data_IF_925363335173
#
_entry.id   IF_925363335173
#
_cell.length_a   1.000
_cell.length_b   1.000
_cell.length_c   1.000
_cell.angle_alpha   90.00
_cell.angle_beta   90.00
_cell.angle_gamma   90.00
#
_symmetry.space_group_name_H-M   'P 1'
#
loop_
_entity.id
_entity.type
_entity.pdbx_description
1 polymer ?
#
# COMPACT_ATOMS: atom_id res chain seq x y z
N UNK A 1 -7.22 -26.65 74.32
CA UNK A 1 -8.14 -25.18 73.61
C UNK A 1 -7.78 -25.48 72.17
N UNK A 2 -9.10 -25.78 71.04
CA UNK A 2 -9.12 -26.01 70.05
C UNK A 2 -8.82 -24.54 69.46
N UNK A 3 -7.96 -24.81 68.10
CA UNK A 3 -7.48 -23.82 67.05
C UNK A 3 -8.68 -22.32 66.34
N UNK A 4 -8.27 -21.37 66.68
CA UNK A 4 -9.63 -20.56 66.30
C UNK A 4 -9.75 -20.56 64.31
N UNK A 5 -10.74 -20.74 63.80
CA UNK A 5 -10.81 -20.85 62.58
C UNK A 5 -10.01 -19.67 61.61
N UNK A 6 -9.63 -20.33 60.46
CA UNK A 6 -8.80 -19.05 59.68
C UNK A 6 -9.76 -18.32 59.13
N UNK A 7 -9.30 -16.74 58.80
CA UNK A 7 -10.55 -15.69 57.96
C UNK A 7 -10.75 -16.15 56.67
N UNK A 8 -12.05 -15.76 56.41
CA UNK A 8 -12.31 -16.56 54.99
C UNK A 8 -11.57 -15.23 53.99
N UNK A 9 -10.58 -16.41 52.70
CA UNK A 9 -9.77 -15.50 51.68
C UNK A 9 -10.58 -14.70 50.73
N UNK A 10 -10.38 -13.54 50.74
CA UNK A 10 -11.13 -12.74 49.93
C UNK A 10 -10.83 -12.89 48.59
N UNK A 11 -11.93 -13.09 47.65
CA UNK A 11 -11.46 -13.05 46.49
C UNK A 11 -11.29 -12.30 46.06
N UNK A 12 -10.47 -11.66 44.71
CA UNK A 12 -9.37 -10.77 43.86
C UNK A 12 -10.71 -10.35 43.14
N UNK A 13 -10.61 -8.93 43.64
CA UNK A 13 -11.81 -7.75 42.92
C UNK A 13 -11.83 -7.91 41.29
N UNK A 14 -13.39 -8.41 40.90
CA UNK A 14 -13.74 -8.78 39.51
C UNK A 14 -12.87 -7.44 38.50
N UNK A 15 -12.04 -7.71 37.70
CA UNK A 15 -11.79 -6.19 36.80
C UNK A 15 -12.50 -5.74 36.00
N UNK A 16 -12.50 -4.55 36.16
CA UNK A 16 -13.71 -3.80 35.50
C UNK A 16 -13.72 -4.09 34.33
N UNK A 17 -14.84 -4.72 33.35
CA UNK A 17 -15.13 -4.78 32.32
C UNK A 17 -15.27 -3.19 31.42
N UNK A 18 -14.27 -3.28 30.71
CA UNK A 18 -14.23 -1.71 30.00
C UNK A 18 -15.92 -1.97 29.12
N UNK A 19 -16.42 -0.35 29.18
CA UNK A 19 -17.72 -0.72 28.20
C UNK A 19 -17.56 -1.09 26.65
N UNK A 20 -18.62 -1.44 26.06
CA UNK A 20 -18.32 -1.34 25.05
C UNK A 20 -18.05 -0.34 23.88
N UNK A 21 -18.63 0.58 24.17
CA UNK A 21 -18.17 1.87 23.48
C UNK A 21 -16.75 2.69 23.28
N UNK A 22 -16.34 2.00 24.55
CA UNK A 22 -14.42 2.51 25.02
C UNK A 22 -14.13 1.56 23.83
N UNK A 23 -14.38 0.02 23.77
CA UNK A 23 -13.92 -0.71 22.42
C UNK A 23 -13.97 -0.43 21.19
N UNK A 24 -15.34 0.08 21.05
CA UNK A 24 -15.41 0.50 19.57
C UNK A 24 -15.01 2.28 19.19
N UNK A 25 -14.70 2.81 20.24
CA UNK A 25 -13.68 4.05 20.14
C UNK A 25 -12.07 3.79 19.68
N UNK A 26 -11.77 3.10 20.42
CA UNK A 26 -10.15 2.56 20.80
C UNK A 26 -10.20 1.94 19.28
N UNK A 27 -10.99 0.94 18.51
CA UNK A 27 -10.39 0.46 17.43
C UNK A 27 -11.32 0.78 16.06
N UNK A 28 -12.25 1.78 16.15
CA UNK A 28 -12.93 2.50 15.42
C UNK A 28 -12.16 3.04 14.21
N UNK A 29 -10.59 3.71 14.19
CA UNK A 29 -10.13 3.99 13.55
C UNK A 29 -9.61 2.98 12.59
N UNK A 30 -8.61 1.69 13.30
CA UNK A 30 -8.58 0.56 12.61
C UNK A 30 -9.19 -0.19 11.86
N UNK A 31 -10.61 -0.11 12.57
CA UNK A 31 -11.62 -0.55 11.44
C UNK A 31 -12.05 0.18 10.07
N UNK A 32 -12.20 1.51 10.38
CA UNK A 32 -12.09 2.17 9.41
C UNK A 32 -11.15 2.28 8.22
N UNK A 33 -9.89 2.11 9.23
CA UNK A 33 -8.82 2.24 8.21
C UNK A 33 -8.68 0.55 7.00
N UNK A 34 -9.55 -0.10 8.17
CA UNK A 34 -9.34 -1.89 7.25
C UNK A 34 -10.45 -1.14 5.84
N UNK A 35 -11.71 -1.41 6.19
CA UNK A 35 -12.94 -1.25 5.38
C UNK A 35 -12.62 0.57 4.24
N UNK A 36 -11.74 1.13 4.39
CA UNK A 36 -11.45 1.94 3.54
C UNK A 36 -10.24 1.66 2.76
N UNK A 37 -9.30 1.91 3.21
CA UNK A 37 -7.85 1.51 2.62
C UNK A 37 -7.27 -0.15 2.17
N UNK A 38 -8.38 -1.23 2.88
CA UNK A 38 -8.04 -2.54 2.28
C UNK A 38 -9.66 -2.73 1.43
N UNK A 39 -10.94 -3.34 2.51
CA UNK A 39 -11.40 -3.66 1.87
C UNK A 39 -12.35 -3.07 0.55
N UNK A 40 -12.32 -1.84 0.67
CA UNK A 40 -13.20 -1.10 -0.59
C UNK A 40 -12.29 -0.77 -1.80
N UNK A 41 -11.00 -0.70 -1.58
CA UNK A 41 -9.87 -1.11 -3.06
C UNK A 41 -9.88 -2.31 -3.53
N UNK A 42 -9.44 -3.21 -2.53
CA UNK A 42 -9.82 -4.90 -2.73
C UNK A 42 -11.13 -5.61 -3.51
N UNK A 43 -12.80 -4.60 -2.97
CA UNK A 43 -13.91 -4.82 -3.65
C UNK A 43 -14.10 -4.51 -4.82
N UNK A 44 -13.49 -3.24 -5.39
CA UNK A 44 -13.00 -1.98 -6.44
C UNK A 44 -12.19 -3.06 -7.18
N UNK A 45 -11.32 -3.37 -7.26
CA UNK A 45 -10.16 -4.64 -7.67
C UNK A 45 -10.92 -5.83 -8.43
N UNK A 46 -11.98 -6.52 -7.18
CA UNK A 46 -12.60 -7.52 -7.65
C UNK A 46 -13.21 -7.35 -8.83
N UNK A 47 -13.83 -6.20 -8.47
CA UNK A 47 -15.47 -6.00 -9.85
C UNK A 47 -14.53 -5.33 -11.18
N UNK A 48 -13.55 -4.84 -10.55
CA UNK A 48 -12.72 -4.62 -12.36
C UNK A 48 -12.01 -5.94 -13.46
N UNK A 49 -11.75 -6.88 -11.72
CA UNK A 49 -11.08 -7.82 -12.31
C UNK A 49 -12.54 -9.17 -13.23
N UNK A 50 -13.48 -8.71 -12.58
CA UNK A 50 -14.73 -9.70 -12.94
C UNK A 50 -15.31 -9.21 -14.49
N UNK A 51 -15.17 -7.88 -14.57
CA UNK A 51 -15.57 -7.16 -15.89
C UNK A 51 -14.36 -7.61 -16.86
N UNK A 52 -12.99 -7.84 -16.71
CA UNK A 52 -12.20 -8.74 -17.21
C UNK A 52 -12.15 -9.50 -17.98
N UNK A 53 -12.36 -10.40 -16.80
CA UNK A 53 -12.93 -11.92 -17.25
C UNK A 53 -13.65 -12.49 -18.17
N UNK A 54 -14.69 -11.98 -17.73
CA UNK A 54 -15.93 -11.97 -18.65
C UNK A 54 -16.34 -10.70 -19.98
N UNK A 55 -15.81 -9.99 -19.97
CA UNK A 55 -16.17 -8.92 -21.33
C UNK A 55 -14.98 -8.49 -22.13
N UNK A 56 -13.89 -8.92 -21.41
CA UNK A 56 -12.19 -8.54 -21.88
C UNK A 56 -12.06 -6.78 -21.63
N UNK A 57 -12.70 -6.59 -20.46
CA UNK A 57 -12.28 -5.10 -19.99
C UNK A 57 -13.20 -4.14 -20.95
N UNK A 58 -12.83 -2.66 -20.68
CA UNK A 58 -14.29 -1.87 -20.61
C UNK A 58 -13.92 -0.74 -21.83
N UNK A 59 -15.09 -0.33 -22.28
CA UNK A 59 -14.86 0.38 -23.64
C UNK A 59 -14.21 1.78 -23.59
N UNK A 60 -13.89 1.91 -22.31
CA UNK A 60 -13.48 3.51 -22.38
C UNK A 60 -12.07 3.25 -22.07
N UNK A 61 -11.40 1.78 -22.42
CA UNK A 61 -10.19 1.04 -22.19
C UNK A 61 -9.22 1.59 -23.62
N UNK A 62 -10.37 1.74 -24.65
CA UNK A 62 -9.61 1.46 -26.16
C UNK A 62 -9.78 2.92 -26.26
N UNK A 63 -10.68 4.03 -26.01
CA UNK A 63 -11.09 5.32 -26.04
C UNK A 63 -9.40 6.40 -25.67
N UNK A 64 -9.50 5.83 -24.26
CA UNK A 64 -8.22 6.56 -23.59
C UNK A 64 -7.50 6.01 -24.19
N UNK A 65 -6.71 4.56 -24.78
CA UNK A 65 -5.36 4.54 -25.28
C UNK A 65 -5.39 5.53 -26.86
N UNK A 66 -6.66 5.38 -27.70
CA UNK A 66 -6.39 6.20 -28.82
C UNK A 66 -6.14 7.59 -28.68
N UNK A 67 -6.97 8.15 -27.92
CA UNK A 67 -6.78 9.44 -27.04
C UNK A 67 -5.38 9.98 -26.83
N UNK A 68 -4.05 8.83 -26.41
CA UNK A 68 -2.78 9.12 -26.27
C UNK A 68 -1.99 8.70 -27.27
N UNK A 69 -2.31 7.99 -27.87
CA UNK A 69 -1.95 7.43 -29.48
C UNK A 69 -1.42 8.69 -30.65
N UNK A 70 -3.26 9.30 -30.90
CA UNK A 70 -3.43 10.78 -31.27
C UNK A 70 -2.64 12.07 -30.76
N UNK A 71 -1.91 12.03 -29.46
CA UNK A 71 -1.16 12.87 -28.87
C UNK A 71 0.14 12.44 -28.64
N UNK A 72 0.64 11.81 -29.47
CA UNK A 72 2.40 10.81 -28.96
C UNK A 72 2.84 11.95 -29.73
N UNK A 73 4.31 12.58 -29.19
CA UNK A 73 5.37 13.46 -29.79
C UNK A 73 6.67 12.62 -29.37
N UNK A 74 7.76 12.57 -30.33
CA UNK A 74 8.90 11.83 -30.06
C UNK A 74 9.91 12.06 -28.64
N UNK A 75 9.47 13.68 -28.49
CA UNK A 75 9.73 13.77 -26.99
C UNK A 75 9.03 13.11 -25.41
N UNK A 76 7.69 12.97 -25.83
CA UNK A 76 7.21 12.74 -25.02
C UNK A 76 7.59 10.69 -24.80
N UNK A 77 7.41 10.43 -25.73
CA UNK A 77 7.78 8.60 -25.86
C UNK A 77 9.14 8.66 -25.59
N UNK A 78 10.37 9.38 -25.72
CA UNK A 78 11.48 8.95 -25.25
C UNK A 78 10.85 8.98 -23.50
N UNK A 79 10.53 10.31 -23.29
CA UNK A 79 10.60 10.26 -21.63
C UNK A 79 9.45 9.44 -20.71
N UNK A 80 8.46 8.67 -22.12
CA UNK A 80 7.85 7.83 -21.24
C UNK A 80 8.49 6.00 -20.98
N UNK A 81 9.01 6.30 -22.38
CA UNK A 81 10.30 4.76 -22.46
C UNK A 81 11.43 5.01 -21.04
N UNK A 82 12.58 6.46 -20.96
CA UNK A 82 13.13 6.39 -19.71
C UNK A 82 12.04 6.16 -18.18
N UNK A 83 11.22 6.63 -18.69
CA UNK A 83 10.24 6.52 -17.36
C UNK A 83 9.99 5.15 -16.61
N UNK A 84 9.59 4.20 -17.72
CA UNK A 84 9.47 2.88 -18.06
C UNK A 84 10.46 2.19 -17.41
N UNK A 85 12.11 2.49 -17.83
CA UNK A 85 12.87 1.76 -17.38
C UNK A 85 13.19 2.31 -16.03
N UNK A 86 13.37 3.05 -15.55
CA UNK A 86 13.56 3.88 -14.29
C UNK A 86 12.51 3.05 -13.48
N UNK A 87 11.05 3.65 -13.65
CA UNK A 87 10.26 2.26 -12.76
C UNK A 87 9.99 1.04 -12.99
N UNK A 88 10.58 0.29 -13.83
CA UNK A 88 10.18 -1.36 -14.36
C UNK A 88 11.23 -2.26 -13.36
N UNK A 89 11.21 -2.78 -13.69
CA UNK A 89 11.97 -4.35 -13.14
C UNK A 89 13.28 -4.36 -12.91
N UNK A 90 14.25 -3.67 -13.35
CA UNK A 90 15.75 -2.76 -13.11
C UNK A 90 15.75 -1.56 -12.45
N UNK A 91 15.31 -0.72 -12.58
CA UNK A 91 14.96 0.53 -11.59
C UNK A 91 14.87 0.22 -10.35
N UNK A 92 13.55 0.20 -10.52
CA UNK A 92 12.79 0.21 -8.50
C UNK A 92 13.29 -0.66 -8.02
N UNK A 93 13.13 -2.21 -8.05
CA UNK A 93 14.12 -2.91 -7.10
C UNK A 93 15.58 -2.19 -6.52
N UNK A 94 16.40 -1.72 -7.54
CA UNK A 94 17.80 -0.87 -7.00
C UNK A 94 17.40 0.49 -6.43
N UNK A 95 16.36 1.17 -6.80
CA UNK A 95 16.00 2.79 -6.30
C UNK A 95 14.98 1.85 -4.43
N UNK A 96 14.65 0.72 -4.27
CA UNK A 96 14.01 0.50 -3.30
C UNK A 96 15.10 -0.02 -2.13
N UNK A 97 15.90 -0.65 -2.98
CA UNK A 97 17.11 -1.43 -1.86
C UNK A 97 18.09 -0.04 -1.67
N UNK A 98 18.33 0.98 -2.26
CA UNK A 98 19.23 1.79 -2.44
C UNK A 98 18.35 2.31 -0.49
N UNK A 99 17.36 3.08 -0.84
CA UNK A 99 16.33 3.66 0.52
C UNK A 99 16.48 2.76 1.27
N UNK A 100 16.14 1.06 1.56
CA UNK A 100 16.19 0.27 2.47
C UNK A 100 17.60 0.24 3.57
N UNK A 101 18.34 0.25 2.26
CA UNK A 101 19.94 0.43 2.93
C UNK A 101 20.06 1.52 3.67
N UNK A 102 19.35 3.20 3.53
CA UNK A 102 19.58 3.87 3.85
C UNK A 102 18.56 3.88 5.37
N UNK A 103 17.72 3.97 4.93
CA UNK A 103 17.00 2.85 6.17
C UNK A 103 17.68 1.93 7.21
N UNK A 104 17.68 1.20 6.78
CA UNK A 104 19.17 0.11 7.96
C UNK A 104 19.91 1.01 8.42
N UNK A 105 20.49 1.64 7.87
CA UNK A 105 22.01 2.83 8.31
C UNK A 105 21.48 3.53 9.30
N UNK A 106 20.39 3.93 9.11
CA UNK A 106 19.59 4.87 10.17
C UNK A 106 18.96 3.56 11.43
N UNK A 107 19.27 2.44 11.48
CA UNK A 107 18.80 1.66 12.47
C UNK A 107 17.49 1.53 12.53
N UNK A 108 16.70 2.09 11.17
CA UNK A 108 15.08 1.44 11.33
C UNK A 108 15.09 0.04 10.35
N UNK A 109 15.42 -0.72 11.02
CA UNK A 109 15.31 -2.25 10.37
C UNK A 109 14.01 -2.94 10.11
N UNK A 110 12.97 -2.18 10.52
CA UNK A 110 11.34 -2.70 10.82
C UNK A 110 10.49 -1.68 9.43
N UNK A 111 11.27 -0.37 9.17
CA UNK A 111 10.72 0.57 8.13
C UNK A 111 11.52 -0.26 6.96
N UNK A 112 12.90 -0.62 6.40
CA UNK A 112 13.36 -1.10 5.55
C UNK A 112 12.30 -2.28 5.44
N UNK A 113 12.45 -3.27 6.15
CA UNK A 113 11.84 -4.23 5.83
C UNK A 113 10.24 -3.84 5.53
N UNK A 114 9.63 -3.08 6.09
CA UNK A 114 8.42 -3.11 5.44
C UNK A 114 7.86 -2.83 4.03
N UNK A 115 9.23 -1.59 3.63
CA UNK A 115 9.70 -1.05 2.17
C UNK A 115 9.42 -2.10 1.22
N UNK A 116 11.05 -2.78 1.63
CA UNK A 116 10.90 -4.41 0.78
C UNK A 116 9.66 -4.96 0.55
N UNK A 117 9.12 -5.60 1.50
CA UNK A 117 7.74 -6.72 1.80
C UNK A 117 6.63 -6.10 0.91
N UNK A 118 6.89 -4.61 0.75
CA UNK A 118 5.52 -3.96 0.40
C UNK A 118 5.83 -3.63 -1.50
N UNK A 119 6.92 -3.74 -1.30
CA UNK A 119 7.46 -3.82 -3.23
C UNK A 119 7.44 -5.23 -3.69
N UNK A 120 7.98 -5.80 -3.15
CA UNK A 120 8.73 -7.00 -3.41
C UNK A 120 7.06 -8.22 -3.45
N UNK A 121 6.38 -7.87 -2.55
CA UNK A 121 4.74 -8.26 -2.15
C UNK A 121 3.68 -8.12 -2.74
N UNK A 122 4.11 -6.81 -3.40
CA UNK A 122 3.24 -5.98 -4.73
C UNK A 122 3.14 -6.57 -6.22
N UNK A 123 5.10 -7.16 -5.96
CA UNK A 123 5.07 -7.89 -7.71
C UNK A 123 5.14 -9.07 -7.41
N UNK A 124 5.19 -9.76 -6.96
CA UNK A 124 4.77 -11.36 -6.21
C UNK A 124 3.26 -11.50 -6.57
N UNK A 125 2.39 -10.65 -6.16
CA UNK A 125 0.81 -10.75 -6.13
C UNK A 125 0.54 -10.60 -7.58
N UNK A 126 1.71 -9.50 -8.72
CA UNK A 126 0.99 -9.09 -10.49
C UNK A 126 1.37 -9.89 -10.65
N UNK A 127 2.08 -10.91 -10.22
CA UNK A 127 3.14 -12.44 -11.12
C UNK A 127 1.78 -13.44 -11.50
N UNK A 128 1.27 -13.43 -9.58
CA UNK A 128 0.14 -14.24 -9.60
C UNK A 128 -1.18 -14.41 -10.22
N UNK A 129 -1.61 -12.68 -10.26
CA UNK A 129 -2.86 -12.42 -10.98
C UNK A 129 -2.42 -12.39 -12.40
N UNK A 130 -1.24 -11.98 -13.13
CA UNK A 130 -0.94 -12.17 -14.35
C UNK A 130 -1.34 -13.23 -15.02
N UNK A 131 -1.17 -14.42 -14.05
CA UNK A 131 -1.33 -16.22 -14.77
C UNK A 131 -2.73 -16.49 -13.86
N UNK A 132 -3.51 -15.96 -13.45
CA UNK A 132 -4.74 -15.80 -13.41
C UNK A 132 -5.80 -15.38 -14.09
N UNK A 133 -5.64 -14.12 -14.79
CA UNK A 133 -6.49 -13.31 -15.71
C UNK A 133 -6.23 -13.76 -17.10
N UNK A 134 -4.42 -13.67 -17.44
CA UNK A 134 -4.80 -14.25 -18.92
C UNK A 134 -4.66 -12.86 -19.85
N UNK A 135 -5.55 -11.56 -19.59
CA UNK A 135 -5.62 -10.38 -20.23
C UNK A 135 -4.91 -10.21 -21.60
N UNK A 136 -5.17 -10.55 -22.57
CA UNK A 136 -3.93 -9.66 -23.72
C UNK A 136 -3.88 -8.70 -23.50
N UNK A 137 -2.63 -7.82 -23.84
CA UNK A 137 -2.16 -6.78 -23.79
C UNK A 137 -2.88 -5.66 -24.94
N UNK A 138 -2.73 -4.81 -25.39
CA UNK A 138 -3.53 -3.69 -26.08
C UNK A 138 -2.95 -4.19 -27.81
N UNK A 139 -3.63 -3.61 -28.94
CA UNK A 139 -3.01 -4.24 -30.34
C UNK A 139 -1.43 -3.15 -30.68
N UNK A 140 -0.74 -4.20 -31.56
CA UNK A 140 0.02 -3.88 -31.74
C UNK A 140 0.48 -2.45 -32.57
N UNK A 141 -0.71 -2.15 -33.16
CA UNK A 141 -1.07 -0.78 -34.07
C UNK A 141 -1.47 0.56 -33.00
N UNK A 142 -1.51 0.32 -31.42
CA UNK A 142 -1.55 1.33 -30.63
C UNK A 142 -0.31 0.99 -29.83
N UNK A 143 0.34 -0.05 -29.43
CA UNK A 143 1.15 0.20 -28.88
C UNK A 143 2.59 0.52 -29.41
N UNK A 144 3.39 1.39 -28.69
CA UNK A 144 5.19 1.94 -29.05
C UNK A 144 5.91 0.75 -29.13
N UNK A 145 5.60 0.10 -28.04
CA UNK A 145 6.54 -1.62 -27.40
C UNK A 145 5.91 -2.72 -27.39
N UNK A 146 6.68 -3.55 -27.59
CA UNK A 146 6.14 -4.76 -27.18
C UNK A 146 6.54 -5.41 -26.25
N UNK A 147 6.14 -5.99 -25.54
CA UNK A 147 6.13 -6.13 -24.20
C UNK A 147 5.99 -8.14 -23.63
N UNK A 148 6.44 -8.18 -23.26
CA UNK A 148 5.71 -9.83 -23.11
C UNK A 148 5.14 -10.13 -22.22
N UNK A 149 4.06 -11.45 -21.81
CA UNK A 149 3.18 -11.66 -21.25
C UNK A 149 2.12 -10.96 -21.11
N UNK A 150 0.72 -11.21 -20.00
CA UNK A 150 -0.22 -10.71 -19.74
C UNK A 150 0.10 -9.40 -19.12
N UNK A 151 -1.30 -8.51 -19.69
CA UNK A 151 -1.67 -7.16 -19.62
C UNK A 151 -1.77 -6.56 -18.37
N UNK A 152 -3.13 -7.80 -17.75
CA UNK A 152 -3.76 -7.27 -16.30
C UNK A 152 -2.96 -8.01 -15.18
N UNK A 153 -3.05 -7.38 -13.93
CA UNK A 153 -2.84 -6.11 -13.88
C UNK A 153 -1.26 -5.14 -14.06
N UNK A 154 -1.45 -4.07 -14.24
CA UNK A 154 -0.69 -3.70 -14.71
C UNK A 154 0.73 -3.54 -13.77
N UNK A 155 2.02 -4.31 -13.80
CA UNK A 155 3.09 -4.37 -12.86
C UNK A 155 3.82 -3.12 -12.35
N UNK A 156 3.93 -2.42 -13.57
CA UNK A 156 4.86 -1.13 -13.27
C UNK A 156 3.86 -0.14 -12.43
N UNK A 157 2.44 -0.38 -12.49
CA UNK A 157 1.46 0.66 -12.20
C UNK A 157 1.66 -0.02 -10.17
N UNK A 158 1.54 -1.37 -10.13
CA UNK A 158 1.35 -1.88 -9.05
C UNK A 158 3.05 -1.90 -8.11
N UNK A 159 3.86 -2.12 -8.50
CA UNK A 159 4.96 -1.58 -7.68
C UNK A 159 5.33 -0.52 -7.30
N UNK A 160 5.27 0.69 -8.25
CA UNK A 160 5.53 2.18 -7.80
C UNK A 160 4.69 2.82 -7.03
N UNK A 161 3.09 2.46 -7.31
CA UNK A 161 2.22 2.61 -6.46
C UNK A 161 2.86 1.77 -4.63
N UNK A 162 2.69 0.56 -5.10
CA UNK A 162 3.55 -0.06 -3.68
C UNK A 162 4.26 0.89 -2.81
N UNK A 163 5.25 1.19 -3.66
CA UNK A 163 6.33 2.16 -3.27
C UNK A 163 6.50 3.49 -2.95
N UNK A 164 5.71 4.32 -3.64
CA UNK A 164 5.20 5.14 -3.22
C UNK A 164 4.30 5.66 -1.62
N UNK A 165 3.19 4.35 -1.55
CA UNK A 165 2.59 4.09 0.06
C UNK A 165 3.56 3.99 0.77
N UNK A 166 4.06 3.05 0.62
CA UNK A 166 5.05 2.70 1.78
C UNK A 166 5.86 3.66 1.75
N UNK A 167 6.50 4.52 1.19
CA UNK A 167 7.46 5.37 1.67
C UNK A 167 6.74 6.64 2.03
N UNK A 168 5.23 7.30 1.34
CA UNK A 168 4.56 7.89 2.58
C UNK A 168 4.50 7.41 3.61
N UNK A 169 4.53 5.90 4.19
CA UNK A 169 3.81 5.31 5.57
C UNK A 169 4.82 5.44 6.31
N UNK A 170 6.22 4.94 5.89
CA UNK A 170 7.44 5.26 6.36
C UNK A 170 7.65 6.18 7.09
N UNK A 171 7.72 7.52 6.80
CA UNK A 171 8.19 8.82 6.84
C UNK A 171 6.67 9.59 7.50
N UNK A 172 5.70 9.30 7.65
CA UNK A 172 4.37 9.66 8.12
C UNK A 172 4.32 10.59 9.05
N UNK A 173 5.16 9.69 10.33
CA UNK A 173 5.49 11.00 11.72
C UNK A 173 6.36 12.31 11.49
N UNK A 174 6.95 11.90 10.20
CA UNK A 174 8.05 12.77 9.95
C UNK A 174 7.84 14.32 9.21
N UNK A 175 8.54 14.92 9.11
CA UNK A 175 8.12 16.24 8.27
C UNK A 175 8.58 15.65 6.86
N UNK A 176 8.84 14.78 6.12
CA UNK A 176 8.82 14.77 4.94
C UNK A 176 7.18 13.69 4.33
N UNK A 177 6.76 13.59 5.69
CA UNK A 177 5.75 12.30 5.16
C UNK A 177 4.35 12.81 4.30
N UNK A 178 4.21 14.27 4.44
CA UNK A 178 3.57 15.15 3.58
C UNK A 178 3.69 14.94 2.18
N UNK A 179 5.20 15.96 2.21
CA UNK A 179 5.84 15.96 0.63
C UNK A 179 5.52 14.36 0.16
N UNK A 180 6.32 13.30 1.22
CA UNK A 180 6.35 12.23 0.12
C UNK A 180 5.42 11.68 0.10
N UNK A 181 4.02 11.57 0.60
CA UNK A 181 2.94 10.98 0.41
C UNK A 181 2.39 11.61 -1.08
N UNK A 182 2.70 12.90 -1.11
CA UNK A 182 2.41 13.77 -3.12
C UNK A 182 3.42 13.22 -3.78
N UNK A 183 4.55 13.08 -3.58
CA UNK A 183 5.47 12.75 -4.52
C UNK A 183 5.16 10.76 -4.68
N UNK A 184 4.52 10.25 -3.83
CA UNK A 184 4.50 8.59 -4.16
C UNK A 184 3.40 8.68 -5.43
N UNK A 185 2.22 9.74 -4.72
CA UNK A 185 0.76 9.79 -5.93
C UNK A 185 1.31 10.49 -7.35
N UNK A 186 2.19 11.43 -7.35
CA UNK A 186 2.54 12.03 -7.93
C UNK A 186 3.47 10.48 -9.65
N UNK A 187 4.02 10.62 -8.77
CA UNK A 187 4.81 9.11 -9.17
C UNK A 187 4.23 7.76 -9.91
N UNK A 188 3.61 7.02 -8.82
CA UNK A 188 2.94 6.46 -9.43
C UNK A 188 1.78 7.12 -10.49
N UNK A 189 0.98 8.17 -10.44
CA UNK A 189 0.51 8.27 -11.92
C UNK A 189 0.82 8.68 -12.90
N UNK A 190 2.06 9.20 -13.09
CA UNK A 190 2.90 9.41 -14.09
C UNK A 190 3.33 7.99 -14.43
N UNK A 191 4.13 7.16 -13.61
CA UNK A 191 4.19 5.91 -14.23
C UNK A 191 2.95 5.14 -14.96
N UNK A 192 1.95 4.93 -14.04
CA UNK A 192 0.40 4.58 -14.74
C UNK A 192 0.52 5.11 -15.96
N UNK A 193 0.16 6.02 -16.23
CA UNK A 193 0.21 7.34 -17.73
C UNK A 193 1.03 6.99 -18.69
N UNK A 194 2.63 6.66 -18.23
CA UNK A 194 3.24 6.48 -18.91
C UNK A 194 3.47 5.12 -19.93
N UNK A 195 2.29 4.12 -19.41
CA UNK A 195 2.36 2.65 -19.86
C UNK A 195 0.70 2.92 -20.45
N UNK A 196 0.13 3.53 -20.31
CA UNK A 196 -1.30 3.63 -21.03
C UNK A 196 -0.54 4.69 -22.61
N UNK A 197 0.37 5.86 -22.27
CA UNK A 197 0.42 6.40 -23.42
C UNK A 197 1.90 5.74 -24.41
N UNK A 198 2.52 4.48 -23.69
CA UNK A 198 3.03 3.31 -25.12
C UNK A 198 2.22 2.65 -25.09
N UNK A 199 1.04 2.80 -24.70
CA UNK A 199 -0.27 1.84 -25.08
C UNK A 199 0.04 0.17 -24.82
N UNK A 200 0.97 0.05 -23.74
CA UNK A 200 1.33 -1.65 -23.12
C UNK A 200 0.42 -2.44 -22.29
N UNK A 201 -0.66 -1.29 -21.69
CA UNK A 201 -1.71 -1.32 -20.69
C UNK A 201 -2.63 -0.75 -20.86
N UNK A 202 -3.67 -0.99 -20.57
CA UNK A 202 -4.84 -0.71 -20.79
C UNK A 202 -5.41 0.10 -19.31
N UNK A 203 -5.84 1.45 -19.28
CA UNK A 203 -6.53 2.17 -18.19
C UNK A 203 -6.75 1.10 -16.97
N UNK A 204 -7.34 0.29 -17.37
CA UNK A 204 -7.80 -0.75 -16.36
C UNK A 204 -6.92 -1.33 -15.65
N UNK A 205 -6.25 -1.88 -16.13
CA UNK A 205 -4.99 -2.36 -15.93
C UNK A 205 -4.27 -1.71 -14.55
N UNK A 206 -3.95 -0.31 -15.23
CA UNK A 206 -2.93 0.46 -14.40
C UNK A 206 -4.17 0.69 -12.86
N UNK A 207 -5.34 1.08 -13.16
CA UNK A 207 -5.87 1.44 -11.92
C UNK A 207 -6.31 -0.08 -11.11
N UNK A 208 -6.21 -1.10 -11.69
CA UNK A 208 -6.58 -2.11 -10.80
C UNK A 208 -5.12 -2.63 -10.03
N UNK A 209 -3.86 -1.93 -10.91
CA UNK A 209 -2.74 -1.99 -10.15
C UNK A 209 -2.89 -1.26 -8.55
N UNK A 210 -3.21 0.07 -9.03
CA UNK A 210 -3.08 0.87 -7.58
C UNK A 210 -4.19 0.15 -6.75
N UNK A 211 -5.38 -0.39 -7.04
CA UNK A 211 -6.41 -1.01 -6.44
C UNK A 211 -5.94 -1.39 -5.46
N UNK A 212 -5.03 -3.05 -6.29
CA UNK A 212 -4.72 -4.10 -5.33
C UNK A 212 -3.33 -3.65 -4.57
N UNK A 213 -2.08 -2.73 -4.66
CA UNK A 213 -1.52 -2.27 -3.80
C UNK A 213 -1.94 -1.33 -2.69
N UNK A 214 -2.62 -0.49 -2.89
CA UNK A 214 -3.40 0.02 -1.83
C UNK A 214 -3.79 -0.74 -0.60
N UNK A 215 -4.93 -1.89 -1.22
CA UNK A 215 -5.27 -3.01 -0.20
C UNK A 215 -3.66 -3.78 0.37
N UNK A 216 -2.54 -4.16 -0.34
CA UNK A 216 -1.87 -5.33 0.37
C UNK A 216 -0.78 -4.14 1.24
N UNK A 217 -0.43 -3.08 0.56
CA UNK A 217 0.50 -1.96 1.23
C UNK A 217 -0.30 -1.70 2.83
N UNK A 218 -1.68 -1.05 3.04
CA UNK A 218 -1.78 -0.65 4.22
C UNK A 218 -2.54 -2.33 5.25
N UNK A 219 -2.67 -3.43 4.20
CA UNK A 219 -3.18 -4.46 4.95
C UNK A 219 -1.69 -5.21 6.11
N UNK A 220 -0.65 -5.06 5.01
CA UNK A 220 1.16 -4.91 5.32
C UNK A 220 1.32 -4.16 7.06
N UNK A 221 0.76 -2.76 6.42
CA UNK A 221 1.01 -1.88 7.15
C UNK A 221 0.40 -2.01 8.61
N UNK A 222 -1.01 -2.58 8.65
CA UNK A 222 -1.74 -2.68 9.79
C UNK A 222 -0.89 -3.92 10.78
N UNK A 223 -0.94 -4.96 10.23
CA UNK A 223 -0.47 -6.39 10.39
C UNK A 223 0.69 -5.97 10.75
N UNK A 224 1.83 -5.59 10.14
CA UNK A 224 3.29 -5.44 11.00
C UNK A 224 3.24 -4.18 12.09
N UNK A 225 2.69 -3.39 11.70
CA UNK A 225 2.07 -2.39 12.82
C UNK A 225 1.60 -2.80 14.02
N UNK A 226 0.80 -3.82 14.26
CA UNK A 226 0.44 -4.58 15.38
C UNK A 226 1.77 -5.27 16.20
N UNK A 227 2.28 -6.44 15.15
CA UNK A 227 3.13 -7.08 15.65
C UNK A 227 4.48 -6.21 16.07
N UNK A 228 5.25 -4.77 15.07
CA UNK A 228 6.35 -4.57 15.82
C UNK A 228 6.03 -2.97 15.51
N UNK A 229 5.47 -2.36 16.93
CA UNK A 229 5.15 -0.54 16.91
C UNK A 229 5.78 0.37 16.38
N UNK A 230 6.91 0.04 16.22
CA UNK A 230 8.27 0.71 16.14
C UNK A 230 8.15 1.29 14.37
N UNK A 231 6.91 0.46 13.75
CA UNK A 231 6.73 0.96 12.24
C UNK A 231 5.51 2.18 12.43
N UNK A 232 5.29 2.56 13.16
CA UNK A 232 4.21 3.34 13.71
C UNK A 232 5.02 4.63 13.96
N UNK A 233 6.08 4.83 14.12
CA UNK A 233 6.77 5.79 14.58
C UNK A 233 7.63 6.14 13.68
N UNK A 234 8.48 7.90 14.05
CA UNK A 234 9.45 8.48 12.77
C UNK A 234 10.37 7.32 12.84
N UNK A 235 10.98 7.63 12.00
CA UNK A 235 12.26 6.02 11.35
C UNK A 235 13.49 7.50 12.91
N UNK A 236 14.41 6.45 12.73
CA UNK A 236 15.20 7.04 13.96
C UNK A 236 16.30 8.08 13.07
N UNK A 237 16.64 9.29 13.86
CA UNK A 237 16.99 10.55 13.47
C UNK A 237 16.03 11.50 12.77
N UNK A 238 15.01 10.99 12.83
CA UNK A 238 13.51 12.30 12.15
C UNK A 238 13.24 12.12 13.42
N UNK A 239 12.62 13.60 13.55
CA UNK A 239 11.95 14.19 14.60
C UNK A 239 10.70 13.62 14.25
N UNK A 240 9.97 13.33 15.24
CA UNK A 240 8.17 12.71 15.60
C UNK A 240 7.44 14.26 15.55
N UNK A 241 6.97 14.59 14.42
CA UNK A 241 5.91 16.25 14.16
C UNK A 241 4.55 16.12 15.07
N UNK A 242 4.14 14.70 14.73
CA UNK A 242 2.60 14.23 15.47
C UNK A 242 2.48 13.73 16.98
N UNK A 243 1.69 13.89 17.62
CA UNK A 243 1.61 13.39 19.01
C UNK A 243 1.37 12.01 19.02
N UNK A 244 1.99 11.59 20.01
CA UNK A 244 1.49 10.02 20.01
C UNK A 244 -0.06 9.83 20.51
N UNK A 245 -0.10 8.51 19.51
CA UNK A 245 -1.49 7.97 19.89
C UNK A 245 -1.98 7.53 21.76
N UNK A 246 -2.84 8.81 21.69
CA UNK A 246 -3.05 8.98 23.44
C UNK A 246 -3.50 7.29 23.53
N UNK A 247 -2.83 6.81 24.39
CA UNK A 247 -3.05 5.65 25.43
C UNK A 247 -4.24 6.20 26.35
N UNK A 248 -4.94 5.33 26.31
CA UNK A 248 -6.28 5.17 27.17
C UNK A 248 -5.50 5.59 29.03
N UNK A 249 -5.70 6.72 29.13
CA UNK A 249 -5.37 7.02 30.86
C UNK A 249 -6.22 5.93 31.13
N UNK A 250 -5.32 5.12 31.54
CA UNK A 250 -5.49 3.93 33.13
C UNK A 250 -5.95 5.74 34.13
N UNK A 251 -7.30 5.34 34.46
CA UNK A 251 -7.47 5.87 35.63
C UNK A 251 -7.13 5.66 36.70
N UNK A 252 -6.17 6.35 37.83
CA UNK A 252 -5.95 5.85 39.17
C UNK A 252 -6.73 5.45 39.79
N UNK A 253 -6.85 4.08 40.35
CA UNK A 253 -7.94 3.60 41.29
C UNK A 253 -7.82 4.85 42.27
N UNK A 254 -9.40 4.98 42.74
CA UNK A 254 -9.42 5.72 43.53
C UNK A 254 -9.33 5.04 44.99
N UNK A 255 -8.17 5.62 46.07
CA UNK A 255 -8.24 5.39 47.62
C UNK A 255 -9.10 5.70 47.87
N UNK A 256 -10.12 4.46 48.49
CA UNK A 256 -10.97 5.05 49.50
C UNK A 256 -10.51 4.18 50.51
#
# INVERSE_FOLDING_TARGET
MPAAPSPPTSSPPLRPQTPPQDIIRQHGRTVLLLLLAVLAPLLLFADLADDVLKHGGFAWDRTILEWYAARRTPGLTQAAQVLALVAGVGGLPIITLLVAWGLHRARANVHAAFLVLAVAGATLLNVLAKVMFHRPRPDELIAVLREPGFSFPSGHAMANAAFGIALALVFWRSKAGWPLAVFGVVWALLVGASRNYLGVHYPSDVLAGFLASTAWVFGLYLTMGQRWPALRRAPAGEHDTRPPLKRPAVRPADEK
#
